data_IF_797453910505
#
_entry.id   IF_797453910505
#
_cell.length_a   1.000
_cell.length_b   1.000
_cell.length_c   1.000
_cell.angle_alpha   90.00
_cell.angle_beta   90.00
_cell.angle_gamma   90.00
#
_symmetry.space_group_name_H-M   'P 1'
#
loop_
_entity.id
_entity.type
_entity.pdbx_description
1 polymer ?
#
# COMPACT_ATOMS: atom_id res chain seq x y z
N UNK A 1 -0.43 13.74 5.20
CA UNK A 1 -1.45 13.71 4.29
C UNK A 1 -2.70 11.75 4.65
N UNK A 2 -1.74 10.84 4.09
CA UNK A 2 -2.05 9.65 4.13
C UNK A 2 -2.55 8.89 5.23
N UNK A 3 -1.96 9.10 6.41
CA UNK A 3 -2.68 8.40 7.46
C UNK A 3 -4.29 8.94 7.54
N UNK A 4 -4.48 10.21 7.24
CA UNK A 4 -6.06 10.47 7.46
C UNK A 4 -7.07 9.78 5.96
N UNK A 5 -6.18 9.68 5.14
CA UNK A 5 -7.40 9.20 4.21
C UNK A 5 -7.31 7.05 4.22
N UNK A 6 -6.10 6.97 5.21
CA UNK A 6 -5.81 5.87 5.25
C UNK A 6 -7.16 5.60 6.78
N UNK A 7 -7.09 6.11 7.76
CA UNK A 7 -8.23 5.97 8.55
C UNK A 7 -9.95 6.33 8.11
N UNK A 8 -9.76 7.35 7.34
CA UNK A 8 -10.82 7.48 6.84
C UNK A 8 -11.69 6.30 5.50
N UNK A 9 -10.44 5.31 5.01
CA UNK A 9 -11.15 4.08 3.85
C UNK A 9 -11.30 3.06 5.33
N UNK A 10 -10.07 2.82 6.59
CA UNK A 10 -10.63 2.19 7.46
C UNK A 10 -12.34 2.48 8.11
N UNK A 11 -12.85 3.16 8.46
CA UNK A 11 -13.95 3.98 8.58
C UNK A 11 -14.82 3.29 7.61
N UNK A 12 -14.73 3.87 6.88
CA UNK A 12 -15.53 3.13 5.23
C UNK A 12 -15.72 1.68 5.38
N UNK A 13 -15.12 0.70 5.10
CA UNK A 13 -14.72 -0.82 5.36
C UNK A 13 -15.65 -0.96 6.65
N UNK A 14 -15.26 -0.33 8.15
CA UNK A 14 -15.77 -0.77 9.12
C UNK A 14 -17.09 -0.60 9.23
N UNK A 15 -17.91 0.33 8.09
CA UNK A 15 -19.06 0.55 8.55
C UNK A 15 -19.91 -0.43 7.26
N UNK A 16 -19.85 -1.50 7.20
CA UNK A 16 -20.01 -2.79 6.45
C UNK A 16 -20.08 -3.78 6.96
N UNK A 17 -19.11 -3.67 8.27
CA UNK A 17 -19.15 -4.70 9.29
C UNK A 17 -18.17 -5.52 8.89
N UNK A 18 -16.98 -5.41 8.41
CA UNK A 18 -15.90 -5.97 7.92
C UNK A 18 -14.63 -5.16 8.89
N UNK A 19 -13.51 -6.13 9.06
CA UNK A 19 -12.19 -5.75 9.85
C UNK A 19 -11.62 -4.90 8.92
N UNK A 20 -10.78 -4.20 9.35
CA UNK A 20 -9.81 -3.50 8.56
C UNK A 20 -8.35 -3.16 9.39
N UNK A 21 -7.44 -3.30 8.82
CA UNK A 21 -6.09 -3.57 9.64
C UNK A 21 -5.19 -2.77 8.88
N UNK A 22 -4.70 -1.55 9.43
CA UNK A 22 -3.61 -0.60 8.81
C UNK A 22 -2.48 -0.49 9.08
N UNK A 23 -1.46 -0.34 7.68
CA UNK A 23 0.06 -1.33 8.32
C UNK A 23 0.84 -0.06 7.10
N UNK A 24 1.27 0.82 7.88
CA UNK A 24 1.92 1.81 7.10
C UNK A 24 3.19 1.17 6.98
N UNK A 25 3.80 1.34 5.53
CA UNK A 25 5.18 0.52 4.86
C UNK A 25 5.13 1.19 3.86
N UNK A 26 6.72 1.15 3.64
CA UNK A 26 7.36 1.49 2.02
C UNK A 26 7.36 0.19 1.31
N UNK A 27 6.98 -0.03 0.24
CA UNK A 27 7.21 -1.02 -0.81
C UNK A 27 8.76 -1.25 -1.56
N UNK A 28 9.25 -0.24 -1.60
CA UNK A 28 10.69 -0.01 -1.74
C UNK A 28 11.64 -1.19 -0.82
N UNK A 29 11.16 -1.38 0.11
CA UNK A 29 11.97 -1.96 0.87
C UNK A 29 11.79 -3.52 1.25
N UNK A 30 12.50 -4.57 0.83
CA UNK A 30 12.47 -6.20 0.54
C UNK A 30 11.62 -6.20 2.33
N UNK A 31 12.20 -5.90 3.28
CA UNK A 31 11.82 -6.56 4.71
C UNK A 31 10.35 -6.15 4.93
N UNK A 32 10.25 -4.67 4.06
CA UNK A 32 8.83 -4.01 4.49
C UNK A 32 8.26 -4.80 4.02
N UNK A 33 8.35 -5.45 2.84
CA UNK A 33 7.41 -6.13 1.80
C UNK A 33 6.93 -7.49 2.50
N UNK A 34 8.10 -7.95 3.29
CA UNK A 34 7.83 -9.20 4.01
C UNK A 34 6.74 -9.09 5.48
N UNK A 35 7.11 -7.77 6.18
CA UNK A 35 6.37 -6.92 7.31
C UNK A 35 5.03 -7.25 6.68
N UNK A 36 4.41 -6.82 5.71
CA UNK A 36 3.12 -7.03 4.91
C UNK A 36 2.42 -8.23 4.70
N UNK A 37 2.97 -9.33 4.58
CA UNK A 37 2.51 -10.87 4.66
C UNK A 37 2.87 -11.41 5.64
N UNK A 38 3.15 -11.08 7.04
CA UNK A 38 3.85 -11.59 7.59
C UNK A 38 2.24 -11.32 8.69
N UNK A 39 2.57 -9.58 8.89
CA UNK A 39 1.11 -9.17 9.94
C UNK A 39 -0.04 -9.68 8.93
N UNK A 40 -0.12 -9.82 7.64
CA UNK A 40 -1.56 -10.15 7.67
C UNK A 40 -2.18 -11.67 7.72
N UNK A 41 -1.16 -12.32 7.89
CA UNK A 41 -1.34 -14.11 8.13
C UNK A 41 -1.65 -14.09 9.49
N UNK A 42 -0.73 -12.68 10.40
CA UNK A 42 -1.16 -12.46 11.74
C UNK A 42 -2.24 -12.71 12.37
N UNK A 43 -2.88 -11.22 11.41
CA UNK A 43 -4.07 -10.20 12.15
C UNK A 43 -5.46 -11.05 10.83
N UNK A 44 -5.17 -12.03 9.79
CA UNK A 44 -6.58 -12.31 9.07
C UNK A 44 -6.15 -14.12 9.18
N UNK A 45 -5.11 -14.56 9.66
CA UNK A 45 -5.17 -16.00 9.13
C UNK A 45 -4.80 -17.10 7.85
N UNK A 46 -5.00 -15.92 6.68
CA UNK A 46 -4.74 -16.40 5.58
C UNK A 46 -4.88 -15.22 4.82
N UNK A 47 -3.97 -15.76 3.32
CA UNK A 47 -4.49 -14.43 2.43
C UNK A 47 -5.41 -14.87 1.22
N UNK A 48 -6.05 -14.59 0.59
CA UNK A 48 -6.96 -15.57 0.13
C UNK A 48 -6.76 -14.26 -1.52
N UNK A 49 -6.45 -12.93 -1.25
CA UNK A 49 -6.98 -12.13 -2.48
C UNK A 49 -5.58 -11.11 -2.50
N UNK A 50 -4.62 -10.79 -3.30
CA UNK A 50 -3.64 -10.23 -3.16
C UNK A 50 -3.82 -9.15 -4.23
N UNK A 51 -4.28 -7.69 -3.83
CA UNK A 51 -4.19 -6.42 -5.09
C UNK A 51 -3.08 -5.71 -4.68
N UNK A 52 -1.70 -5.62 -5.72
CA UNK A 52 -0.97 -4.98 -5.72
C UNK A 52 -1.37 -3.36 -6.42
N UNK A 53 -1.89 -2.84 -5.78
CA UNK A 53 -1.98 -1.74 -6.38
C UNK A 53 -1.25 -0.29 -6.14
N UNK A 54 -0.38 -0.40 -5.18
CA UNK A 54 0.52 1.09 -4.53
C UNK A 54 1.18 0.84 -6.18
N UNK A 55 1.77 2.14 -6.63
CA UNK A 55 2.27 2.31 -7.68
C UNK A 55 2.60 3.60 -7.45
N UNK A 56 3.63 4.10 -8.02
CA UNK A 56 4.34 5.14 -8.00
C UNK A 56 4.58 5.76 -9.66
N UNK A 57 4.18 7.23 -9.68
CA UNK A 57 4.33 7.95 -10.83
C UNK A 57 4.97 9.24 -10.47
N UNK A 58 5.64 9.33 -11.69
CA UNK A 58 6.22 10.89 -11.77
C UNK A 58 5.95 11.18 -13.44
N UNK A 59 5.53 12.10 -14.03
CA UNK A 59 5.14 12.44 -15.43
C UNK A 59 6.12 13.53 -15.65
N UNK A 60 6.74 13.08 -16.90
CA UNK A 60 7.75 13.72 -17.69
C UNK A 60 7.10 14.22 -19.05
N UNK A 61 6.86 15.60 -19.11
CA UNK A 61 6.64 15.75 -20.85
C UNK A 61 7.02 15.59 -22.08
N UNK A 62 8.53 15.64 -21.79
CA UNK A 62 9.19 15.20 -23.13
C UNK A 62 10.24 14.09 -22.62
N UNK A 63 10.62 13.19 -22.98
CA UNK A 63 11.69 12.06 -22.81
C UNK A 63 13.01 12.35 -22.32
N UNK A 64 13.46 13.50 -23.02
CA UNK A 64 14.55 14.53 -22.37
C UNK A 64 14.64 15.00 -20.84
N UNK A 65 13.34 15.02 -20.67
CA UNK A 65 12.99 15.68 -19.50
C UNK A 65 13.32 14.01 -18.35
N UNK A 66 13.68 13.12 -18.40
CA UNK A 66 13.43 11.99 -17.71
C UNK A 66 15.24 11.75 -17.31
N UNK A 67 14.96 11.35 -15.83
CA UNK A 67 16.19 11.01 -15.25
C UNK A 67 16.72 9.91 -15.38
N UNK A 68 18.18 9.46 -15.02
CA UNK A 68 18.19 8.05 -14.38
C UNK A 68 17.74 7.21 -13.53
N UNK A 69 17.41 8.25 -12.99
CA UNK A 69 16.88 8.04 -11.15
C UNK A 69 15.07 7.75 -11.20
N UNK A 70 14.70 8.25 -12.55
CA UNK A 70 13.56 7.72 -12.59
C UNK A 70 12.65 6.79 -13.74
N UNK A 71 13.87 6.83 -14.46
CA UNK A 71 13.62 5.22 -15.06
C UNK A 71 14.08 3.73 -14.24
#
# INVERSE_FOLDING_TARGET
VEEKDAQETKKKVESYGRKCHLLQVDLKKKEECKKVVDTALEKMGAINILVNNAAYQNMVEDIKDLTEEQW
#
